data_IF_813417537040
#
_entry.id   IF_813417537040
#
_cell.length_a   1.000
_cell.length_b   1.000
_cell.length_c   1.000
_cell.angle_alpha   90.00
_cell.angle_beta   90.00
_cell.angle_gamma   90.00
#
_symmetry.space_group_name_H-M   'P 1'
#
loop_
_entity.id
_entity.type
_entity.pdbx_description
1 polymer ?
#
# COMPACT_ATOMS: atom_id res chain seq x y z
N UNK A 1 42.43 -40.56 -8.71
CA UNK A 1 41.14 -40.33 -8.65
C UNK A 1 40.02 -39.18 -7.48
N UNK A 2 39.91 -38.33 -7.84
CA UNK A 2 39.47 -37.60 -6.92
C UNK A 2 37.87 -37.92 -6.54
N UNK A 3 37.39 -38.47 -4.86
CA UNK A 3 36.71 -38.51 -4.42
C UNK A 3 35.33 -37.09 -4.61
N UNK A 4 34.53 -36.60 -5.08
CA UNK A 4 33.67 -35.56 -5.38
C UNK A 4 33.27 -35.59 -3.72
N UNK A 5 33.15 -34.54 -2.68
CA UNK A 5 32.79 -34.94 -1.66
C UNK A 5 30.89 -34.38 -1.77
N UNK A 6 30.33 -35.38 -2.49
CA UNK A 6 28.94 -34.89 -1.85
C UNK A 6 28.48 -34.21 -0.78
N UNK A 7 28.31 -32.86 -0.25
CA UNK A 7 27.36 -32.45 0.92
C UNK A 7 26.45 -32.67 1.14
N UNK A 8 26.73 -34.00 1.49
CA UNK A 8 25.29 -34.60 2.33
C UNK A 8 25.02 -33.69 3.55
N UNK A 9 24.63 -32.57 3.57
CA UNK A 9 23.78 -31.79 4.64
C UNK A 9 23.16 -32.67 5.42
N UNK A 10 23.05 -32.63 6.78
CA UNK A 10 22.46 -34.02 7.54
C UNK A 10 21.34 -33.16 7.66
N UNK A 11 20.27 -34.48 7.54
CA UNK A 11 18.58 -33.36 7.97
C UNK A 11 18.13 -31.85 8.60
N UNK A 12 19.15 -32.42 9.47
CA UNK A 12 18.91 -31.54 10.89
C UNK A 12 19.23 -30.40 10.47
N UNK A 13 20.22 -29.72 9.50
CA UNK A 13 21.13 -28.74 9.21
C UNK A 13 20.18 -27.88 7.43
N UNK A 14 19.42 -29.35 7.06
CA UNK A 14 18.50 -28.80 6.00
C UNK A 14 17.06 -28.39 6.84
N UNK A 15 16.48 -28.43 7.68
CA UNK A 15 15.25 -28.74 8.39
C UNK A 15 15.65 -27.22 9.15
N UNK A 16 16.72 -26.80 9.73
CA UNK A 16 17.34 -25.23 10.34
C UNK A 16 17.20 -24.18 9.22
N UNK A 17 17.72 -24.60 8.33
CA UNK A 17 17.98 -23.58 6.96
C UNK A 17 16.65 -23.41 6.13
N UNK A 18 15.52 -24.28 6.08
CA UNK A 18 14.18 -24.39 5.62
C UNK A 18 13.44 -23.22 6.15
N UNK A 19 13.64 -23.26 8.15
CA UNK A 19 12.88 -23.01 9.22
C UNK A 19 13.37 -20.86 9.09
N UNK A 20 14.74 -20.74 8.47
CA UNK A 20 15.68 -19.69 8.87
C UNK A 20 14.90 -19.24 7.28
N UNK A 21 14.99 -19.80 6.02
CA UNK A 21 14.18 -19.07 5.21
C UNK A 21 12.90 -19.07 5.26
N UNK A 22 11.89 -19.68 6.12
CA UNK A 22 10.80 -19.48 6.18
C UNK A 22 10.46 -18.37 7.32
N UNK A 23 11.29 -17.91 7.89
CA UNK A 23 11.30 -16.59 8.92
C UNK A 23 11.57 -15.79 7.75
N UNK A 24 12.83 -15.81 7.23
CA UNK A 24 12.88 -14.58 6.12
C UNK A 24 12.21 -13.94 5.23
N UNK A 25 11.54 -14.45 4.35
CA UNK A 25 10.01 -15.17 3.43
C UNK A 25 9.31 -13.84 4.63
N UNK A 26 8.69 -14.04 5.75
CA UNK A 26 7.87 -13.49 6.88
C UNK A 26 8.28 -11.81 6.98
N UNK A 27 9.53 -11.29 7.33
CA UNK A 27 10.20 -10.27 7.00
C UNK A 27 10.04 -9.76 6.07
N UNK A 28 10.58 -10.54 5.06
CA UNK A 28 10.29 -9.12 3.98
C UNK A 28 9.15 -9.26 3.46
N UNK A 29 8.16 -10.11 3.29
CA UNK A 29 6.69 -9.72 3.10
C UNK A 29 5.95 -8.08 4.12
N UNK A 30 6.57 -8.35 5.56
CA UNK A 30 5.93 -7.25 6.72
C UNK A 30 6.58 -5.85 6.14
N UNK A 31 8.25 -6.11 6.20
CA UNK A 31 8.62 -4.51 5.50
C UNK A 31 8.16 -4.16 4.28
N UNK A 32 7.49 -5.21 3.02
CA UNK A 32 7.01 -4.49 1.75
C UNK A 32 5.70 -4.06 2.25
N UNK A 33 4.50 -4.43 3.09
CA UNK A 33 3.80 -3.80 3.46
C UNK A 33 3.58 -2.23 4.27
N UNK A 34 4.62 -2.22 4.80
CA UNK A 34 4.96 -1.17 5.34
C UNK A 34 5.59 0.03 4.62
N UNK A 35 6.20 -0.31 3.21
CA UNK A 35 6.95 0.50 2.69
C UNK A 35 5.59 1.16 1.33
N UNK A 36 4.84 0.43 1.15
CA UNK A 36 3.68 0.86 -0.04
C UNK A 36 3.00 1.62 1.05
N UNK A 37 2.53 1.35 2.15
CA UNK A 37 1.77 2.78 3.56
C UNK A 37 2.45 3.56 3.65
N UNK A 38 3.85 3.49 3.77
CA UNK A 38 4.57 5.20 3.24
C UNK A 38 4.32 5.89 2.57
N UNK A 39 4.24 5.65 1.14
CA UNK A 39 4.36 5.88 0.10
C UNK A 39 3.09 6.30 -0.44
N UNK A 40 1.84 5.70 0.25
CA UNK A 40 0.47 6.47 0.52
C UNK A 40 0.19 7.75 1.13
N UNK A 41 0.94 6.97 2.37
CA UNK A 41 1.01 8.43 3.11
C UNK A 41 1.67 9.68 2.78
N UNK A 42 2.75 9.67 2.26
CA UNK A 42 3.53 10.44 1.13
C UNK A 42 2.83 11.54 0.76
N UNK A 43 2.27 10.46 -0.53
CA UNK A 43 1.12 11.24 -1.78
C UNK A 43 0.49 11.58 -1.41
N UNK A 44 -1.00 11.33 -0.01
CA UNK A 44 -2.16 11.95 0.57
C UNK A 44 -1.35 13.04 1.42
N UNK A 45 -0.10 13.69 1.94
CA UNK A 45 0.53 14.03 2.62
C UNK A 45 0.78 15.41 1.16
N UNK A 46 1.19 15.13 -0.27
CA UNK A 46 1.93 15.93 -0.64
C UNK A 46 0.31 16.50 -1.66
N UNK A 47 -0.60 15.71 -1.79
CA UNK A 47 -2.04 16.01 -2.61
C UNK A 47 -2.41 16.97 -1.97
N UNK A 48 -2.51 16.99 -0.69
CA UNK A 48 -3.42 17.62 0.42
C UNK A 48 -2.78 19.00 0.51
N UNK A 49 -1.49 18.88 0.50
CA UNK A 49 -0.66 20.04 0.62
C UNK A 49 -0.82 21.33 -0.66
N UNK A 50 -0.85 20.39 -1.98
CA UNK A 50 -0.88 20.68 -2.83
C UNK A 50 -1.64 21.39 -2.77
N UNK A 51 -2.93 21.36 -2.38
CA UNK A 51 -4.25 22.29 -2.22
C UNK A 51 -4.49 23.19 -1.26
N UNK A 52 -2.98 22.93 -0.52
CA UNK A 52 -3.27 24.18 1.06
C UNK A 52 -3.73 23.72 2.01
N UNK A 53 -4.15 22.49 2.36
CA UNK A 53 -4.64 21.92 3.09
C UNK A 53 -3.33 20.91 4.08
N UNK A 54 -3.87 20.66 5.47
CA UNK A 54 -2.68 20.79 5.96
C UNK A 54 -3.39 18.94 6.75
N UNK A 55 -2.69 17.23 6.48
CA UNK A 55 -3.02 16.39 6.91
C UNK A 55 -3.50 16.32 8.67
N UNK A 56 -4.64 15.97 9.38
CA UNK A 56 -4.56 15.81 10.83
C UNK A 56 -4.72 14.46 10.96
N UNK A 57 -5.40 13.67 10.47
CA UNK A 57 -5.59 12.10 10.62
C UNK A 57 -5.69 11.30 8.80
N UNK A 58 -4.98 10.14 8.90
CA UNK A 58 -4.80 9.21 7.89
C UNK A 58 -5.57 8.55 8.40
N UNK A 59 -6.59 7.14 8.00
CA UNK A 59 -6.87 6.12 8.65
C UNK A 59 -7.74 4.89 7.24
N UNK A 60 -6.99 3.54 7.05
CA UNK A 60 -7.15 2.86 6.48
C UNK A 60 -8.62 2.61 6.65
N UNK A 61 -9.94 2.27 5.83
CA UNK A 61 -11.37 1.94 5.85
C UNK A 61 -11.90 0.83 4.81
N UNK A 62 -12.80 0.23 5.16
CA UNK A 62 -13.26 -0.60 4.64
C UNK A 62 -14.23 0.28 3.33
N UNK A 63 -13.69 -0.66 2.08
CA UNK A 63 -14.39 0.27 0.78
C UNK A 63 -15.79 0.30 1.01
N UNK A 64 -16.29 -0.71 1.50
CA UNK A 64 -17.69 -0.84 1.42
C UNK A 64 -18.55 0.24 2.16
N UNK A 65 -17.99 0.87 3.12
CA UNK A 65 -18.37 1.94 3.81
C UNK A 65 -17.95 3.08 2.85
N UNK A 66 -17.55 3.10 1.89
CA UNK A 66 -16.89 4.95 1.51
C UNK A 66 -17.78 5.11 -0.05
N UNK A 67 -17.10 6.18 -0.70
CA UNK A 67 -17.36 6.70 -2.03
C UNK A 67 -17.07 5.76 -2.85
N UNK A 68 -15.92 4.71 -2.77
CA UNK A 68 -15.58 4.00 -3.75
C UNK A 68 -16.32 2.02 -3.74
N UNK A 69 -17.43 2.60 -2.80
CA UNK A 69 -17.89 1.06 -2.37
C UNK A 69 -17.58 0.43 -3.53
N UNK A 70 -18.68 0.88 -4.89
CA UNK A 70 -18.32 -0.12 -6.39
C UNK A 70 -16.91 -0.08 -6.85
N UNK A 71 -16.47 0.54 -6.55
CA UNK A 71 -14.99 0.78 -7.70
C UNK A 71 -13.71 0.23 -6.75
N UNK A 72 -13.63 -0.58 -6.32
CA UNK A 72 -12.54 -1.27 -5.65
C UNK A 72 -12.56 -2.39 -5.72
N UNK A 73 -11.34 -3.33 -5.74
CA UNK A 73 -10.92 -4.68 -5.59
C UNK A 73 -9.56 -4.88 -4.27
N UNK A 74 -9.20 -5.82 -4.45
CA UNK A 74 -8.01 -6.68 -3.52
C UNK A 74 -6.87 -6.01 -3.83
N UNK A 75 -6.26 -5.31 -4.91
CA UNK A 75 -5.11 -4.53 -5.43
C UNK A 75 -5.57 -3.06 -4.80
N UNK A 76 -6.63 -2.47 -4.78
CA UNK A 76 -6.85 -1.08 -3.96
C UNK A 76 -6.89 -0.98 -2.21
N UNK A 77 -6.40 -0.15 -2.10
CA UNK A 77 -6.87 0.24 -0.37
C UNK A 77 -7.63 1.97 -0.40
N UNK A 78 -8.20 1.89 0.62
CA UNK A 78 -9.45 2.84 0.63
C UNK A 78 -8.99 4.01 2.29
N UNK A 79 -8.42 5.08 1.80
CA UNK A 79 -8.01 5.79 3.30
C UNK A 79 -9.09 7.01 3.27
N UNK A 80 -9.32 7.37 4.15
CA UNK A 80 -10.19 8.49 4.56
C UNK A 80 -9.23 9.55 5.45
N UNK A 81 -8.81 10.68 4.66
CA UNK A 81 -8.43 11.66 4.98
C UNK A 81 -9.25 12.92 5.63
N UNK A 82 -8.72 13.18 6.94
CA UNK A 82 -8.95 14.45 7.65
C UNK A 82 -8.34 15.20 7.53
N UNK A 83 -8.09 16.61 6.73
CA UNK A 83 -7.63 17.47 6.73
C UNK A 83 -8.00 18.74 7.63
N UNK A 84 -7.07 19.93 7.35
CA UNK A 84 -7.16 21.55 7.91
C UNK A 84 -7.07 22.39 6.52
N UNK A 85 -8.44 23.15 6.15
CA UNK A 85 -8.06 24.14 5.49
C UNK A 85 -8.89 25.33 5.70
N UNK A 86 -8.34 26.59 5.78
CA UNK A 86 -9.05 27.53 5.91
C UNK A 86 -9.54 27.68 7.61
N UNK A 87 -9.18 27.48 8.67
CA UNK A 87 -9.84 27.11 9.36
C UNK A 87 -10.97 26.01 10.20
N UNK A 88 -11.39 25.25 8.40
CA UNK A 88 -12.28 24.26 8.75
C UNK A 88 -11.29 22.84 8.50
N UNK A 89 -12.44 21.73 9.10
CA UNK A 89 -11.79 20.40 9.04
C UNK A 89 -12.71 19.75 7.80
N UNK A 90 -11.98 19.31 6.85
CA UNK A 90 -12.77 18.33 5.83
C UNK A 90 -12.18 17.12 6.22
N UNK A 91 -13.13 16.51 5.04
CA UNK A 91 -12.67 14.85 4.40
C UNK A 91 -12.93 14.45 3.28
N UNK A 92 -11.30 13.90 2.71
CA UNK A 92 -11.19 13.46 1.45
C UNK A 92 -11.00 11.94 1.75
N UNK A 93 -11.52 11.66 0.43
CA UNK A 93 -11.32 10.16 0.15
C UNK A 93 -9.84 9.69 -0.81
N UNK A 94 -9.41 8.73 -0.41
CA UNK A 94 -8.47 8.43 -1.41
C UNK A 94 -8.42 6.79 -1.47
N UNK A 95 -8.23 6.07 -2.71
CA UNK A 95 -7.90 5.36 -3.61
C UNK A 95 -6.60 5.04 -3.94
N UNK A 96 -5.52 4.27 -2.91
CA UNK A 96 -4.77 3.63 -3.28
C UNK A 96 -4.51 2.54 -4.10
N UNK A 97 -3.44 2.10 -4.58
CA UNK A 97 -3.18 1.09 -5.54
C UNK A 97 -1.62 0.24 -4.53
N UNK A 98 -2.14 -1.01 -4.52
CA UNK A 98 -1.21 -1.76 -3.52
C UNK A 98 -0.06 -2.20 -4.45
N UNK A 99 0.10 -1.32 -5.51
CA UNK A 99 2.25 -1.46 -6.36
C UNK A 99 2.85 -0.93 -5.84
N UNK A 100 4.32 -1.81 -5.38
CA UNK A 100 5.25 -1.68 -4.68
C UNK A 100 6.07 -0.60 -5.48
N UNK A 101 6.43 -0.96 -6.81
CA UNK A 101 7.21 -0.12 -7.92
C UNK A 101 6.11 1.28 -8.17
N UNK A 102 4.79 1.41 -8.44
CA UNK A 102 4.01 2.45 -8.85
C UNK A 102 2.63 2.30 -8.14
N UNK A 103 2.80 3.23 -7.28
CA UNK A 103 1.40 3.40 -6.32
C UNK A 103 0.40 4.49 -7.66
N UNK A 104 0.64 4.92 -8.70
CA UNK A 104 -0.61 5.50 -10.13
C UNK A 104 -0.42 4.52 -11.32
N UNK A 105 -0.65 3.14 -10.67
CA UNK A 105 -0.62 2.31 -11.94
C UNK A 105 -2.13 2.21 -12.36
N UNK A 106 -2.71 2.85 -13.73
CA UNK A 106 -3.58 2.77 -14.47
C UNK A 106 -4.38 1.14 -14.48
N UNK A 107 -3.50 0.28 -14.70
CA UNK A 107 -3.87 -0.97 -14.16
C UNK A 107 -3.49 -1.71 -13.67
N UNK A 108 -3.21 -2.13 -12.14
CA UNK A 108 -2.78 -2.75 -11.48
C UNK A 108 -2.37 -4.18 -11.38
N UNK A 109 -4.23 -5.00 -12.02
CA UNK A 109 -3.80 -6.08 -12.27
C UNK A 109 -4.40 -6.59 -13.46
N UNK A 110 -3.26 -6.74 -14.10
CA UNK A 110 -2.86 -7.27 -15.70
C UNK A 110 -4.10 -8.38 -16.05
N UNK A 111 -4.04 -9.08 -14.89
CA UNK A 111 -5.39 -10.36 -15.43
C UNK A 111 -6.68 -10.24 -14.50
N UNK A 112 -6.90 -9.30 -13.86
CA UNK A 112 -8.59 -8.78 -12.90
C UNK A 112 -9.17 -7.81 -13.46
N UNK A 113 -8.23 -6.85 -14.02
CA UNK A 113 -9.07 -5.46 -13.95
C UNK A 113 -8.74 -4.87 -12.65
N UNK A 114 -8.01 -3.59 -12.68
CA UNK A 114 -7.66 -3.04 -11.73
C UNK A 114 -8.19 -1.34 -11.44
N UNK A 115 -8.70 -0.73 -10.11
CA UNK A 115 -9.22 0.44 -10.51
C UNK A 115 -7.89 1.08 -10.10
N UNK A 116 -7.58 2.17 -11.02
CA UNK A 116 -6.10 3.29 -11.15
C UNK A 116 -6.14 3.83 -9.59
N UNK A 117 -5.75 4.52 -9.19
CA UNK A 117 -5.42 5.80 -8.09
C UNK A 117 -6.52 6.31 -8.25
N UNK A 118 -7.32 7.00 -7.73
CA UNK A 118 -8.57 8.14 -7.59
C UNK A 118 -8.85 9.02 -6.13
N UNK A 119 -8.67 9.75 -6.62
CA UNK A 119 -9.20 11.11 -5.46
C UNK A 119 -11.04 11.53 -5.51
N UNK A 120 -11.38 11.66 -4.10
CA UNK A 120 -12.54 12.21 -3.84
C UNK A 120 -12.44 13.43 -2.98
N UNK A 121 -12.29 14.98 -3.77
CA UNK A 121 -11.99 15.85 -2.69
C UNK A 121 -13.08 16.53 -2.64
N UNK A 122 -13.37 17.33 -1.78
CA UNK A 122 -14.99 18.30 -1.51
C UNK A 122 -14.16 19.73 -2.84
N UNK A 123 -15.39 20.03 -3.13
CA UNK A 123 -15.21 20.65 -4.33
C UNK A 123 -15.35 22.35 -4.09
N UNK A 124 -14.91 22.92 -2.67
CA UNK A 124 -14.44 23.80 -2.32
C UNK A 124 -13.24 24.21 -2.26
N UNK A 125 -12.27 23.56 -3.74
CA UNK A 125 -10.67 23.61 -4.34
C UNK A 125 -11.23 24.56 -5.35
N UNK A 126 -11.57 25.50 -5.72
CA UNK A 126 -12.05 26.54 -6.54
C UNK A 126 -11.92 27.70 -5.99
N UNK A 127 -10.46 28.22 -5.56
CA UNK A 127 -10.53 29.83 -5.90
C UNK A 127 -11.06 30.16 -7.17
#
# INVERSE_FOLDING_TARGET
MKKEKCAFFKPKWLFILLVLLMLLTGVILVLSLNLIEKKHEEEIRNVISSYGGQVIKIEKVDPKLTPFAEDFNKSNVIYKVSYKKSHEELIAWYRGVNVVNNIHAENPTALQGGFAEKWIIPSEMKD
#
